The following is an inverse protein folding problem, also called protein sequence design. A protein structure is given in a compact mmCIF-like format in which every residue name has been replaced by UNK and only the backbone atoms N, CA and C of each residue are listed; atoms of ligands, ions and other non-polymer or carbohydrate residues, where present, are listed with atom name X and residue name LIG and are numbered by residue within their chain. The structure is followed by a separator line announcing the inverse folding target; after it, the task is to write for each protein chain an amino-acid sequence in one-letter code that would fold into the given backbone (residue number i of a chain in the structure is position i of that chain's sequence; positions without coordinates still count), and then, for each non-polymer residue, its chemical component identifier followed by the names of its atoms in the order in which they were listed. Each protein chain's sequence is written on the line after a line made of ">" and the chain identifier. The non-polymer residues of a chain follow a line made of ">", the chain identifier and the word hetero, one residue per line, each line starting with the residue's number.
data_IF_512764772853
#
_entry.id   IF_512764772853
#
_cell.length_a   1.000
_cell.length_b   1.000
_cell.length_c   1.000
_cell.angle_alpha   90.00
_cell.angle_beta   90.00
_cell.angle_gamma   90.00
#
_symmetry.space_group_name_H-M   'P 1'
#
loop_
_entity.id
_entity.type
_entity.pdbx_description
1 polymer ?
#
# COMPACT_ATOMS: atom_id res chain seq x y z
N UNK A 1 20.78 7.55 -3.95
CA UNK A 1 19.45 7.08 -3.75
C UNK A 1 18.61 7.16 -2.64
N UNK A 2 17.48 7.32 -2.56
CA UNK A 2 16.39 8.11 -1.86
C UNK A 2 15.90 6.74 -1.18
N UNK A 3 15.92 7.30 0.64
CA UNK A 3 15.15 6.15 1.80
C UNK A 3 13.95 5.27 0.56
N UNK A 4 13.27 5.87 0.62
CA UNK A 4 11.83 5.42 -0.23
C UNK A 4 12.49 4.67 -1.54
N UNK A 5 13.56 4.41 -2.30
CA UNK A 5 13.71 3.95 -3.24
C UNK A 5 14.26 2.58 -2.73
N UNK A 6 15.47 2.41 -1.65
CA UNK A 6 15.79 1.39 -1.06
C UNK A 6 14.38 0.45 -0.26
N UNK A 7 13.76 1.14 0.19
CA UNK A 7 12.72 0.41 0.99
C UNK A 7 11.67 -0.33 -0.32
N UNK A 8 11.48 -0.01 -1.71
CA UNK A 8 10.83 -0.09 -2.84
C UNK A 8 11.79 -1.26 -3.74
N UNK A 9 12.80 -0.92 -3.33
CA UNK A 9 13.73 -2.55 -3.78
C UNK A 9 13.57 -3.21 -2.86
N UNK A 10 13.98 -3.56 -1.99
CA UNK A 10 13.26 -5.00 -0.55
C UNK A 10 11.80 -5.37 -0.81
N UNK A 11 11.33 -4.21 -0.86
CA UNK A 11 9.48 -4.52 -1.23
C UNK A 11 9.97 -5.27 -2.39
N UNK A 12 10.33 -5.27 -3.64
CA UNK A 12 10.23 -5.58 -4.88
C UNK A 12 11.14 -6.93 -4.75
N UNK A 13 11.30 -6.99 -4.46
CA UNK A 13 12.56 -8.20 -4.18
C UNK A 13 11.95 -9.41 -3.36
N UNK A 14 11.06 -9.00 -2.30
CA UNK A 14 10.46 -9.67 -1.37
C UNK A 14 9.41 -10.24 -2.20
N UNK A 15 8.76 -9.44 -2.66
CA UNK A 15 7.62 -10.14 -4.04
C UNK A 15 7.96 -10.80 -5.41
N UNK A 16 9.04 -10.77 -5.44
CA UNK A 16 9.76 -12.12 -6.38
C UNK A 16 9.71 -13.44 -5.48
N UNK A 17 9.52 -13.65 -4.42
CA UNK A 17 9.81 -14.97 -3.42
C UNK A 17 8.44 -14.87 -3.30
N UNK A 18 8.07 -14.22 -2.91
CA UNK A 18 6.34 -13.90 -1.98
C UNK A 18 5.19 -13.94 -3.23
N UNK A 19 4.87 -14.46 -3.56
CA UNK A 19 2.82 -14.30 -4.32
C UNK A 19 1.91 -13.18 -3.08
N UNK A 20 1.83 -12.21 -3.04
CA UNK A 20 0.90 -11.51 -2.46
C UNK A 20 0.15 -11.45 -2.89
N UNK A 21 -1.17 -12.00 -2.30
CA UNK A 21 -3.09 -12.02 -2.61
C UNK A 21 -3.22 -10.57 -3.34
N UNK A 22 -2.51 -9.28 -2.98
CA UNK A 22 -2.78 -8.21 -3.20
C UNK A 22 -2.73 -7.68 -4.53
N UNK A 23 -1.47 -8.59 -4.77
CA UNK A 23 -1.04 -8.45 -6.42
C UNK A 23 -2.20 -8.86 -7.35
N UNK A 24 -2.71 -10.09 -7.33
CA UNK A 24 -3.85 -10.55 -8.58
C UNK A 24 -5.21 -9.73 -7.22
N UNK A 25 -5.34 -9.10 -6.96
CA UNK A 25 -6.49 -8.56 -6.61
C UNK A 25 -6.15 -7.02 -6.94
N UNK A 26 -7.08 -7.16 -7.89
CA UNK A 26 -7.73 -5.40 -8.72
C UNK A 26 -8.28 -4.17 -7.44
N UNK A 27 -8.90 -4.36 -6.82
CA UNK A 27 -9.56 -4.26 -5.83
C UNK A 27 -8.76 -2.88 -4.76
N UNK A 28 -7.21 -3.37 -4.65
CA UNK A 28 -6.24 -2.43 -4.25
C UNK A 28 -5.24 -1.08 -4.96
N UNK A 29 -5.98 -1.32 -5.96
CA UNK A 29 -6.10 -0.14 -7.39
C UNK A 29 -7.24 0.34 -7.49
N UNK A 30 -8.22 0.02 -7.15
CA UNK A 30 -9.67 0.50 -7.24
C UNK A 30 -9.46 2.15 -6.05
N UNK A 31 -9.93 3.03 -6.85
CA UNK A 31 -10.31 4.28 -5.98
C UNK A 31 -11.47 4.62 -4.86
N UNK A 32 -12.54 3.39 -5.22
CA UNK A 32 -13.55 3.49 -4.56
C UNK A 32 -13.45 2.32 -3.57
N UNK A 33 -12.73 1.72 -3.28
CA UNK A 33 -12.14 0.22 -2.27
C UNK A 33 -12.47 0.97 -0.94
N UNK A 34 -13.06 0.57 0.21
CA UNK A 34 -12.69 0.97 1.31
C UNK A 34 -11.71 0.44 2.11
N UNK A 35 -10.36 0.62 2.28
CA UNK A 35 -9.06 0.02 2.65
C UNK A 35 -9.29 -1.00 3.84
N UNK A 36 -10.34 -0.83 4.73
CA UNK A 36 -10.79 -2.00 6.04
C UNK A 36 -11.56 -2.87 5.20
N UNK A 37 -11.96 -2.83 4.21
CA UNK A 37 -12.45 -4.33 3.86
C UNK A 37 -11.21 -4.89 3.27
N UNK A 38 -10.15 -4.03 2.86
CA UNK A 38 -9.14 -4.62 2.70
C UNK A 38 -7.84 -5.01 3.47
N UNK A 39 -7.75 -4.30 4.66
CA UNK A 39 -7.19 -4.78 5.60
C UNK A 39 -6.88 -6.24 5.93
N UNK A 40 -7.79 -7.30 6.19
CA UNK A 40 -7.37 -8.51 6.62
C UNK A 40 -6.27 -9.23 5.54
N UNK A 41 -6.13 -8.93 4.42
CA UNK A 41 -5.57 -9.24 3.51
C UNK A 41 -4.14 -8.49 3.43
N UNK A 42 -4.02 -7.18 3.63
CA UNK A 42 -2.90 -6.95 4.21
C UNK A 42 -1.94 -7.29 5.54
N UNK A 43 -2.98 -7.77 6.52
CA UNK A 43 -2.54 -8.23 7.74
C UNK A 43 -2.02 -9.78 7.77
N UNK A 44 -2.59 -10.33 6.99
CA UNK A 44 -2.32 -11.38 6.48
C UNK A 44 -1.04 -11.98 6.00
N UNK A 45 -0.62 -10.83 4.93
CA UNK A 45 0.63 -10.74 4.36
C UNK A 45 2.16 -10.71 4.90
N UNK A 46 2.71 -11.51 4.37
CA UNK A 46 4.38 -11.40 5.24
C UNK A 46 5.39 -10.30 4.61
N UNK A 47 4.71 -9.52 3.58
CA UNK A 47 5.35 -8.59 3.27
C UNK A 47 4.53 -7.25 3.70
N UNK A 48 3.68 -7.54 4.83
CA UNK A 48 3.00 -5.88 5.29
C UNK A 48 3.99 -5.14 6.01
N UNK A 49 5.08 -5.51 6.87
CA UNK A 49 6.34 -4.45 7.21
C UNK A 49 6.82 -3.73 6.26
N UNK A 50 7.35 -4.65 5.61
CA UNK A 50 7.74 -4.00 4.15
C UNK A 50 6.73 -2.81 2.98
N UNK A 51 5.39 -3.18 2.91
CA UNK A 51 4.44 -2.59 2.56
C UNK A 51 4.59 -0.80 3.34
N UNK A 52 4.64 -1.66 4.60
CA UNK A 52 4.39 -0.03 5.72
C UNK A 52 5.66 0.34 5.52
N UNK A 53 7.03 0.07 5.61
CA UNK A 53 7.63 0.59 5.60
C UNK A 53 7.71 1.74 4.46
N UNK A 54 8.08 1.20 3.53
CA UNK A 54 7.46 1.79 2.13
C UNK A 54 6.84 3.23 2.09
N UNK A 55 5.79 2.68 2.29
CA UNK A 55 4.07 3.77 2.35
C UNK A 55 4.55 4.73 3.12
N UNK A 56 4.92 4.45 4.71
CA UNK A 56 5.13 5.25 5.09
C UNK A 56 6.59 6.50 4.65
N UNK A 57 7.33 6.30 3.82
CA UNK A 57 8.60 6.70 3.87
C UNK A 57 7.99 7.23 2.28
N UNK A 58 7.42 6.97 1.38
CA UNK A 58 6.96 7.45 -0.11
C UNK A 58 5.76 8.26 0.24
N UNK A 59 4.49 7.70 0.91
CA UNK A 59 3.36 8.54 0.88
C UNK A 59 2.81 8.04 -0.45
N UNK A 60 2.45 6.77 -1.23
CA UNK A 60 2.26 6.50 -2.21
C UNK A 60 0.80 7.54 -2.74
N UNK A 61 0.13 7.83 -4.35
CA UNK A 61 -0.37 8.97 -4.13
C UNK A 61 -2.26 8.56 -4.36
N UNK A 62 -2.28 6.85 -4.47
CA UNK A 62 -3.22 5.99 -5.04
C UNK A 62 -2.77 4.54 -4.27
N UNK A 63 -3.98 3.57 -4.13
CA UNK A 63 -3.98 2.38 -3.87
C UNK A 63 -3.92 2.19 -2.28
N UNK A 64 -3.83 0.38 -1.95
CA UNK A 64 -4.22 0.37 -0.24
C UNK A 64 -3.06 -0.20 0.05
N UNK A 65 -2.13 0.52 0.91
CA UNK A 65 -0.85 -0.11 0.92
C UNK A 65 -0.83 -0.59 2.42
N UNK A 66 -0.22 -1.68 3.44
CA UNK A 66 -0.16 -2.23 4.66
C UNK A 66 -1.57 -2.31 5.23
N UNK A 67 -2.82 -2.73 4.60
CA UNK A 67 -4.17 -2.17 5.28
C UNK A 67 -4.55 -0.85 5.67
N UNK A 68 -3.92 0.70 5.08
CA UNK A 68 -4.10 1.57 5.21
C UNK A 68 -4.61 2.22 3.45
N UNK A 69 -5.63 3.29 3.11
CA UNK A 69 -5.46 3.75 2.12
C UNK A 69 -4.72 4.83 1.81
N UNK A 70 -4.07 5.04 1.07
CA UNK A 70 -2.95 6.27 0.46
C UNK A 70 -3.64 6.85 -0.54
N UNK A 71 -4.48 8.61 -0.17
CA UNK A 71 -4.74 9.06 -1.74
C UNK A 71 -4.07 10.27 -1.42
N UNK A 72 -3.58 10.79 -2.95
CA UNK A 72 -3.42 11.98 -2.57
C UNK A 72 -3.87 12.88 -2.45
N UNK A 73 -3.91 13.42 -1.43
CA UNK A 73 -4.81 14.45 -0.83
C UNK A 73 -5.36 15.47 -1.37
N UNK A 74 -6.01 15.34 -2.63
CA UNK A 74 -6.70 17.04 -3.11
C UNK A 74 -8.06 16.86 -2.29
N UNK A 75 -8.26 18.01 -1.39
CA UNK A 75 -8.78 18.16 -0.20
C UNK A 75 -8.81 17.24 0.81
N UNK A 76 -8.42 17.40 1.55
CA UNK A 76 -9.09 17.99 3.54
C UNK A 76 -9.95 18.98 3.23
N UNK A 77 -10.81 19.35 2.49
CA UNK A 77 -11.92 19.91 2.60
C UNK A 77 -13.59 19.76 3.53
N UNK A 78 -13.13 20.16 4.81
CA UNK A 78 -14.06 20.32 5.84
C UNK A 78 -14.86 21.53 5.18
N UNK A 79 -16.35 22.03 4.55
CA UNK A 79 -16.79 22.70 4.86
C UNK A 79 -18.41 22.38 3.87
N UNK A 80 -19.38 22.22 4.24
CA UNK A 80 -20.79 22.87 4.41
C UNK A 80 -21.89 21.70 4.88
#
# INVERSE_FOLDING_TARGET
>A
MSRATAAYERLTDAMLETDPECQNDGRFVLDDQPAHTLSYICRACPLFDLCRDYAEIERPKGGVWAGKRYSSNSKAGTDE
#
